data_IF_440812239762
#
_entry.id   IF_440812239762
#
_cell.length_a   1.000
_cell.length_b   1.000
_cell.length_c   1.000
_cell.angle_alpha   90.00
_cell.angle_beta   90.00
_cell.angle_gamma   90.00
#
_symmetry.space_group_name_H-M   'P 1'
#
loop_
_entity.id
_entity.type
_entity.pdbx_description
1 polymer ?
#
# COMPACT_ATOMS: atom_id res chain seq x y z
N UNK A 1 -12.42 5.77 -11.11
CA UNK A 1 -12.86 4.30 -10.71
C UNK A 1 -12.31 3.76 -9.76
N UNK A 2 -13.23 2.76 -8.90
CA UNK A 2 -12.79 2.41 -7.33
C UNK A 2 -11.68 0.71 -7.45
N UNK A 3 -10.62 0.86 -7.33
CA UNK A 3 -9.31 -0.58 -7.69
C UNK A 3 -9.37 -0.83 -6.60
N UNK A 4 -9.69 -1.81 -6.09
CA UNK A 4 -9.06 -2.61 -5.02
C UNK A 4 -8.21 -3.68 -5.63
N UNK A 5 -6.47 -3.09 -4.69
CA UNK A 5 -5.07 -3.60 -5.20
C UNK A 5 -4.40 -4.01 -4.02
N UNK A 6 -4.40 -5.63 -4.63
CA UNK A 6 -4.05 -6.61 -3.67
C UNK A 6 -2.28 -6.87 -4.15
N UNK A 7 -1.79 -6.83 -2.77
CA UNK A 7 -0.03 -6.83 -3.16
C UNK A 7 0.35 -7.18 -1.95
N UNK A 8 1.02 -8.36 -1.95
CA UNK A 8 2.09 -9.27 -1.12
C UNK A 8 2.69 -8.12 0.61
N UNK A 9 3.39 -7.08 -0.16
CA UNK A 9 4.08 -6.36 1.23
C UNK A 9 4.18 -5.40 0.73
N UNK A 10 4.20 -4.33 1.42
CA UNK A 10 3.75 -3.00 1.11
C UNK A 10 5.27 -2.10 1.60
N UNK A 11 5.91 -1.53 0.56
CA UNK A 11 7.16 -0.40 0.95
C UNK A 11 6.89 0.77 0.43
N UNK A 12 6.56 1.66 2.16
CA UNK A 12 6.63 3.34 1.42
C UNK A 12 8.30 3.46 1.15
N UNK A 13 8.21 5.27 0.42
CA UNK A 13 9.62 5.20 -0.09
C UNK A 13 10.76 5.75 0.99
N UNK A 14 10.18 5.61 2.15
CA UNK A 14 10.91 5.65 3.73
C UNK A 14 11.75 4.31 3.77
N UNK A 15 11.08 3.44 3.34
CA UNK A 15 11.69 1.84 3.65
C UNK A 15 12.77 1.33 2.90
N UNK A 16 13.66 0.95 2.86
CA UNK A 16 14.94 0.19 2.66
C UNK A 16 14.10 -1.07 1.81
N UNK A 17 13.98 -1.15 0.31
CA UNK A 17 12.77 -2.35 -0.48
C UNK A 17 12.43 -1.61 -1.58
N UNK A 18 11.65 -2.80 -2.23
CA UNK A 18 11.31 -2.06 -3.52
C UNK A 18 10.05 -1.75 -3.65
N UNK A 19 9.54 -0.33 -3.90
CA UNK A 19 8.83 0.59 -3.74
C UNK A 19 7.91 0.28 -5.09
N UNK A 20 7.56 -0.73 -5.52
CA UNK A 20 6.82 -0.75 -7.08
C UNK A 20 5.29 -0.96 -6.83
N UNK A 21 4.56 -1.55 -5.58
CA UNK A 21 3.88 -1.16 -5.44
C UNK A 21 3.16 0.01 -5.33
N UNK A 22 3.79 0.99 -4.39
CA UNK A 22 4.05 2.67 -4.14
C UNK A 22 3.36 3.26 -5.48
N UNK A 23 3.98 3.10 -6.48
CA UNK A 23 4.53 3.94 -7.55
C UNK A 23 3.68 3.47 -8.79
N UNK A 24 3.19 1.98 -8.51
CA UNK A 24 1.64 1.50 -9.66
C UNK A 24 0.69 2.26 -8.80
N UNK A 25 0.04 1.82 -7.42
CA UNK A 25 -0.64 2.61 -6.72
C UNK A 25 -0.55 3.99 -7.18
N UNK A 26 0.51 5.19 -6.50
CA UNK A 26 0.50 6.62 -7.18
C UNK A 26 0.00 6.85 -8.90
N UNK A 27 0.89 6.20 -9.59
CA UNK A 27 0.10 6.14 -11.00
C UNK A 27 -1.15 6.16 -11.44
N UNK A 28 -2.13 5.06 -10.58
CA UNK A 28 -3.42 5.11 -10.90
C UNK A 28 -4.36 6.18 -10.23
N UNK A 29 -4.05 6.65 -9.10
CA UNK A 29 -4.13 8.10 -8.73
C UNK A 29 -4.20 8.97 -9.58
N UNK A 30 -3.29 9.29 -9.98
CA UNK A 30 -2.77 10.69 -10.34
C UNK A 30 -3.76 10.75 -11.98
N UNK A 31 -4.65 9.35 -12.44
CA UNK A 31 -5.08 9.28 -13.77
C UNK A 31 -6.90 9.26 -12.89
N UNK A 32 -6.88 9.52 -12.17
CA UNK A 32 -8.38 9.32 -11.29
C UNK A 32 -8.35 8.31 -10.93
N UNK A 33 -7.99 7.64 -10.58
CA UNK A 33 -8.74 6.37 -9.60
C UNK A 33 -8.51 6.31 -8.17
N UNK A 34 -9.75 6.17 -7.61
CA UNK A 34 -9.61 5.73 -6.14
C UNK A 34 -8.97 4.19 -5.95
N UNK A 35 -7.98 4.44 -5.25
CA UNK A 35 -7.39 2.73 -5.06
C UNK A 35 -7.22 2.72 -3.15
N UNK A 36 -7.52 1.32 -3.45
CA UNK A 36 -7.66 1.07 -1.82
C UNK A 36 -6.51 0.00 -2.07
N UNK A 37 -5.78 0.00 -1.12
CA UNK A 37 -4.34 -1.07 -1.02
C UNK A 37 -4.41 -2.05 -0.20
N UNK A 38 -4.40 -3.41 -0.11
CA UNK A 38 -4.41 -4.04 0.59
C UNK A 38 -3.38 -5.17 0.73
N UNK A 39 -2.42 -4.80 2.01
CA UNK A 39 -1.24 -5.94 1.75
C UNK A 39 -0.53 -6.24 3.48
N UNK A 40 -0.02 -6.90 3.58
CA UNK A 40 0.70 -7.85 4.47
C UNK A 40 2.15 -6.08 5.05
N UNK A 41 2.29 -6.42 6.04
CA UNK A 41 3.13 -5.36 6.90
C UNK A 41 5.00 -6.33 6.22
N UNK A 42 6.01 -5.56 5.51
CA UNK A 42 6.61 -6.14 5.75
C UNK A 42 7.92 -6.78 6.84
N UNK A 43 7.29 -5.88 7.72
CA UNK A 43 8.19 -5.99 9.02
C UNK A 43 7.44 -7.79 9.49
N UNK A 44 7.80 -8.67 10.07
CA UNK A 44 7.30 -9.61 11.00
C UNK A 44 6.64 -9.03 11.99
N UNK A 45 5.65 -8.73 12.40
CA UNK A 45 5.11 -8.22 13.71
C UNK A 45 4.33 -9.78 13.82
N UNK A 46 4.37 -9.92 15.15
CA UNK A 46 4.08 -11.03 15.11
C UNK A 46 2.43 -10.90 15.54
N UNK A 47 1.87 -9.48 15.55
CA UNK A 47 0.41 -9.54 15.65
C UNK A 47 -0.68 -9.24 14.30
N UNK A 48 -1.38 -10.35 14.54
CA UNK A 48 -1.85 -10.44 13.04
C UNK A 48 -3.32 -9.25 13.04
N UNK A 49 -3.16 -8.45 13.56
CA UNK A 49 -4.36 -7.44 13.60
C UNK A 49 -3.48 -6.02 13.85
N UNK A 50 -3.19 -4.98 13.04
CA UNK A 50 -2.91 -3.78 13.40
C UNK A 50 -3.75 -2.71 13.15
N UNK A 51 -4.60 -1.35 13.56
CA UNK A 51 -5.64 -0.74 13.81
C UNK A 51 -5.14 -0.24 12.23
N UNK A 52 -6.38 0.13 11.47
CA UNK A 52 -5.89 0.83 10.11
C UNK A 52 -5.25 2.27 10.65
N UNK A 53 -3.73 2.18 10.08
CA UNK A 53 -3.71 3.80 10.45
C UNK A 53 -4.23 4.26 8.91
N UNK A 54 -4.64 5.47 9.07
CA UNK A 54 -5.57 6.64 8.19
C UNK A 54 -3.99 6.92 7.29
N UNK A 55 -3.42 6.36 6.51
CA UNK A 55 -2.45 6.97 5.74
C UNK A 55 -3.16 7.47 4.61
N UNK A 56 -3.09 8.76 4.59
CA UNK A 56 -3.75 9.61 3.48
C UNK A 56 -2.44 9.47 2.55
N UNK A 57 -3.47 9.40 1.01
CA UNK A 57 -2.42 9.64 -0.04
C UNK A 57 -2.26 10.45 -0.64
#
# INVERSE_FOLDING_TARGET
>A
MRIVYIHQYYCNPGMAGGIRSYEQARRLVARGHTVDVITTDITPTGRCWSTPGRWAW
#
